data_IF_979374142017
#
_entry.id   IF_979374142017
#
_cell.length_a   1.000
_cell.length_b   1.000
_cell.length_c   1.000
_cell.angle_alpha   90.00
_cell.angle_beta   90.00
_cell.angle_gamma   90.00
#
_symmetry.space_group_name_H-M   'P 1'
#
loop_
_entity.id
_entity.type
_entity.pdbx_description
1 polymer ?
#
# COMPACT_ATOMS: atom_id res chain seq x y z
N UNK A 1 85.23 -84.75 -61.36
CA UNK A 1 86.03 -85.23 -59.99
C UNK A 1 86.94 -84.75 -59.36
N UNK A 2 86.50 -83.51 -58.84
CA UNK A 2 86.93 -82.70 -58.08
C UNK A 2 87.03 -83.22 -56.51
N UNK A 3 85.45 -83.16 -56.27
CA UNK A 3 85.09 -83.66 -54.66
C UNK A 3 86.37 -84.39 -53.78
N UNK A 4 86.40 -85.45 -54.54
CA UNK A 4 86.95 -86.19 -53.47
C UNK A 4 88.42 -86.01 -53.35
N UNK A 5 89.42 -85.19 -54.22
CA UNK A 5 90.66 -84.68 -53.99
C UNK A 5 90.46 -83.73 -53.28
N UNK A 6 89.12 -82.51 -53.05
CA UNK A 6 89.44 -81.63 -51.76
C UNK A 6 89.20 -82.45 -50.41
N UNK A 7 88.31 -83.42 -50.31
CA UNK A 7 88.21 -84.17 -49.70
C UNK A 7 89.29 -84.52 -48.75
N UNK A 8 90.16 -85.44 -50.01
CA UNK A 8 91.53 -85.70 -49.44
C UNK A 8 92.30 -85.14 -49.11
N UNK A 9 92.69 -83.65 -49.63
CA UNK A 9 93.17 -82.51 -48.69
C UNK A 9 93.03 -81.89 -47.85
N UNK A 10 91.61 -81.79 -47.69
CA UNK A 10 91.13 -81.03 -45.97
C UNK A 10 91.63 -82.37 -45.03
N UNK A 11 91.06 -83.90 -45.27
CA UNK A 11 91.10 -84.96 -44.18
C UNK A 11 92.66 -84.98 -43.78
N UNK A 12 93.84 -84.50 -44.84
CA UNK A 12 95.35 -84.81 -44.97
C UNK A 12 95.87 -83.50 -44.22
N UNK A 13 94.99 -82.54 -44.17
CA UNK A 13 95.36 -81.13 -43.45
C UNK A 13 94.99 -81.18 -42.11
N UNK A 14 93.57 -81.98 -41.95
CA UNK A 14 93.07 -81.74 -40.45
C UNK A 14 93.81 -82.84 -39.51
N UNK A 15 94.68 -84.10 -40.36
CA UNK A 15 95.69 -84.88 -39.67
C UNK A 15 96.66 -84.23 -39.01
N UNK A 16 97.46 -83.29 -39.93
CA UNK A 16 98.53 -82.39 -39.90
C UNK A 16 98.44 -81.46 -39.06
N UNK A 17 97.34 -80.65 -38.99
CA UNK A 17 96.41 -79.74 -37.73
C UNK A 17 96.72 -80.63 -36.29
N UNK A 18 96.01 -81.46 -36.07
CA UNK A 18 95.77 -82.44 -35.27
C UNK A 18 97.27 -83.06 -34.97
N UNK A 19 97.83 -83.72 -35.35
CA UNK A 19 99.38 -83.75 -35.26
C UNK A 19 100.40 -83.30 -34.68
N UNK A 20 100.05 -82.19 -35.53
CA UNK A 20 101.29 -80.94 -35.04
C UNK A 20 100.71 -80.21 -34.04
N UNK A 21 99.39 -80.36 -33.46
CA UNK A 21 99.09 -79.95 -32.05
C UNK A 21 97.92 -78.19 -32.38
N UNK A 22 98.56 -77.48 -33.65
CA UNK A 22 98.16 -76.04 -34.19
C UNK A 22 96.17 -76.29 -33.92
N UNK A 23 95.15 -77.43 -33.69
CA UNK A 23 94.02 -77.67 -33.40
C UNK A 23 94.34 -77.32 -31.44
N UNK A 24 95.14 -77.52 -30.60
CA UNK A 24 95.00 -77.31 -29.39
C UNK A 24 94.98 -75.59 -29.19
N UNK A 25 96.41 -75.12 -30.10
CA UNK A 25 96.42 -73.98 -30.10
C UNK A 25 95.39 -73.20 -30.03
N UNK A 26 94.43 -73.47 -31.50
CA UNK A 26 93.30 -72.38 -32.16
C UNK A 26 92.59 -72.94 -30.66
N UNK A 27 91.77 -73.90 -30.41
CA UNK A 27 91.02 -73.63 -29.11
C UNK A 27 91.17 -73.12 -28.38
N UNK A 28 92.66 -73.17 -27.68
CA UNK A 28 93.61 -72.20 -26.33
C UNK A 28 93.61 -70.83 -26.85
N UNK A 29 93.07 -70.36 -27.89
CA UNK A 29 93.15 -69.01 -28.05
C UNK A 29 92.16 -68.62 -28.47
N UNK A 30 91.08 -69.35 -29.04
CA UNK A 30 89.64 -69.19 -28.85
C UNK A 30 88.52 -68.92 -27.71
N UNK A 31 89.47 -70.21 -26.74
CA UNK A 31 89.18 -70.18 -25.42
C UNK A 31 89.42 -68.54 -24.90
N UNK A 32 90.49 -68.42 -24.80
CA UNK A 32 91.20 -66.97 -24.14
C UNK A 32 90.65 -65.95 -24.50
N UNK A 33 89.78 -65.59 -26.01
CA UNK A 33 89.08 -64.91 -26.60
C UNK A 33 87.52 -64.76 -25.93
N UNK A 34 86.97 -65.91 -25.80
CA UNK A 34 85.94 -66.27 -25.23
C UNK A 34 85.70 -65.95 -23.54
N UNK A 35 86.93 -65.97 -22.92
CA UNK A 35 87.14 -66.05 -21.69
C UNK A 35 87.38 -64.23 -21.74
N UNK A 36 87.76 -63.39 -22.87
CA UNK A 36 87.60 -61.82 -22.87
C UNK A 36 86.31 -61.54 -23.20
N UNK A 37 85.38 -62.12 -24.10
CA UNK A 37 84.19 -61.58 -24.36
C UNK A 37 82.85 -61.84 -23.14
N UNK A 38 83.10 -63.27 -22.39
CA UNK A 38 82.51 -63.83 -21.37
C UNK A 38 83.03 -63.73 -19.97
N UNK A 39 84.30 -63.30 -19.98
CA UNK A 39 84.93 -63.20 -18.41
C UNK A 39 84.03 -62.06 -17.74
N UNK A 40 84.25 -61.68 -15.97
CA UNK A 40 83.86 -61.04 -15.20
C UNK A 40 84.51 -59.55 -15.94
N UNK A 41 85.14 -59.07 -16.48
CA UNK A 41 85.60 -57.76 -16.55
C UNK A 41 85.01 -57.39 -17.66
N UNK A 42 83.62 -57.99 -18.69
CA UNK A 42 83.32 -58.08 -19.78
C UNK A 42 81.65 -57.34 -19.58
N UNK A 43 81.10 -57.31 -18.13
CA UNK A 43 79.99 -56.56 -18.02
C UNK A 43 80.46 -54.89 -18.90
N UNK A 44 79.81 -54.63 -19.64
CA UNK A 44 79.82 -53.70 -20.71
C UNK A 44 79.15 -52.57 -20.26
N UNK A 45 78.09 -52.64 -19.12
CA UNK A 45 77.70 -52.09 -18.21
C UNK A 45 78.22 -52.50 -16.66
N UNK A 46 79.03 -51.01 -15.83
CA UNK A 46 79.38 -51.75 -14.72
C UNK A 46 78.40 -51.95 -13.64
N UNK A 47 77.91 -52.67 -12.61
CA UNK A 47 77.27 -52.42 -11.46
C UNK A 47 76.54 -51.71 -10.72
N UNK A 48 77.59 -50.67 -10.15
CA UNK A 48 77.22 -49.25 -10.19
C UNK A 48 76.16 -48.53 -10.92
N UNK A 49 76.76 -48.58 -12.19
CA UNK A 49 75.39 -47.62 -13.33
C UNK A 49 74.28 -48.58 -13.23
N UNK A 50 74.45 -49.78 -13.24
CA UNK A 50 72.77 -50.50 -12.81
C UNK A 50 72.06 -50.12 -11.70
N UNK A 51 72.63 -50.35 -10.59
CA UNK A 51 72.33 -49.73 -9.27
C UNK A 51 71.85 -48.15 -9.08
N UNK A 52 73.01 -47.34 -9.99
CA UNK A 52 72.33 -45.83 -10.37
C UNK A 52 70.69 -45.65 -10.99
N UNK A 53 70.41 -46.93 -11.62
CA UNK A 53 69.60 -46.86 -12.81
C UNK A 53 68.26 -47.19 -11.92
N UNK A 54 68.25 -48.43 -11.33
CA UNK A 54 67.42 -48.80 -10.61
C UNK A 54 67.67 -47.93 -9.28
N UNK A 55 67.83 -47.38 -8.88
CA UNK A 55 68.04 -46.18 -7.52
C UNK A 55 67.22 -44.65 -8.37
N UNK A 56 67.32 -44.60 -9.32
CA UNK A 56 66.60 -43.33 -10.16
C UNK A 56 65.15 -43.78 -10.66
N UNK A 57 65.16 -45.33 -11.24
CA UNK A 57 63.44 -45.77 -11.11
C UNK A 57 63.03 -45.43 -10.18
N UNK A 58 63.05 -46.49 -9.01
CA UNK A 58 62.46 -46.28 -7.59
C UNK A 58 62.42 -44.58 -7.49
N UNK A 59 63.04 -43.97 -7.44
CA UNK A 59 62.90 -42.50 -7.06
C UNK A 59 61.56 -41.60 -7.95
N UNK A 60 61.78 -42.12 -9.03
CA UNK A 60 60.79 -42.10 -10.14
C UNK A 60 59.60 -41.79 -9.79
N UNK A 61 59.68 -43.40 -9.43
CA UNK A 61 58.37 -44.09 -9.47
C UNK A 61 57.56 -43.68 -7.51
N UNK A 62 58.09 -43.17 -6.62
CA UNK A 62 58.15 -42.28 -5.59
C UNK A 62 57.24 -41.17 -5.93
N UNK A 63 57.99 -39.80 -7.16
CA UNK A 63 57.47 -39.06 -7.20
C UNK A 63 56.46 -39.11 -7.75
N UNK A 64 56.43 -40.35 -9.01
CA UNK A 64 54.71 -40.44 -9.72
C UNK A 64 54.13 -40.53 -8.61
N UNK A 65 53.93 -41.36 -7.79
CA UNK A 65 53.21 -42.11 -6.74
C UNK A 65 52.79 -40.78 -5.44
N UNK A 66 53.79 -40.22 -5.43
CA UNK A 66 53.88 -38.49 -4.57
C UNK A 66 52.31 -37.63 -5.73
N UNK A 67 53.13 -36.87 -6.83
CA UNK A 67 51.88 -36.29 -8.02
C UNK A 67 50.66 -37.52 -7.96
N UNK A 68 50.36 -38.28 -8.64
CA UNK A 68 49.43 -38.68 -8.51
C UNK A 68 48.25 -38.85 -7.22
N UNK A 69 48.88 -38.99 -5.78
CA UNK A 69 48.28 -38.86 -4.70
C UNK A 69 48.12 -37.16 -4.53
N UNK A 70 49.02 -36.09 -5.05
CA UNK A 70 48.67 -34.84 -5.26
C UNK A 70 47.17 -34.22 -5.96
N UNK A 71 47.34 -35.08 -7.44
CA UNK A 71 46.34 -35.05 -8.12
C UNK A 71 44.71 -35.21 -7.55
N UNK A 72 44.98 -36.40 -7.03
CA UNK A 72 43.86 -37.00 -6.62
C UNK A 72 43.03 -36.03 -5.11
N UNK A 73 43.84 -35.67 -4.28
CA UNK A 73 43.81 -34.50 -2.82
C UNK A 73 43.09 -33.04 -3.99
N UNK A 74 43.98 -32.82 -4.96
CA UNK A 74 43.36 -31.19 -5.20
C UNK A 74 42.45 -31.67 -6.16
N UNK A 75 41.71 -32.80 -6.60
CA UNK A 75 40.39 -33.35 -7.22
C UNK A 75 39.23 -33.80 -6.00
N UNK A 76 39.54 -33.74 -5.08
CA UNK A 76 38.76 -34.13 -4.08
C UNK A 76 38.37 -32.39 -3.19
N UNK A 77 39.51 -31.42 -3.07
CA UNK A 77 39.28 -30.70 -2.72
C UNK A 77 38.27 -29.69 -3.58
N UNK A 78 38.74 -29.65 -4.67
CA UNK A 78 37.98 -28.99 -5.26
C UNK A 78 36.76 -29.40 -5.83
N UNK A 79 36.19 -31.16 -5.89
CA UNK A 79 34.76 -31.53 -5.06
C UNK A 79 33.88 -30.81 -4.26
N UNK A 80 34.60 -30.90 -2.88
CA UNK A 80 33.78 -30.48 -1.41
C UNK A 80 34.02 -29.35 -1.50
N UNK A 81 34.50 -28.24 -2.44
CA UNK A 81 34.22 -26.96 -2.86
C UNK A 81 33.23 -26.83 -3.68
N UNK A 82 33.03 -26.90 -4.28
CA UNK A 82 31.66 -27.37 -5.35
C UNK A 82 30.70 -27.39 -4.79
N UNK A 83 30.79 -28.75 -3.67
CA UNK A 83 29.44 -29.16 -3.40
C UNK A 83 29.08 -28.31 -2.53
N UNK A 84 30.05 -27.66 -1.59
CA UNK A 84 29.63 -26.87 -0.51
C UNK A 84 29.09 -25.62 -1.17
N UNK A 85 30.16 -25.31 -2.09
CA UNK A 85 29.31 -23.89 -2.98
C UNK A 85 27.78 -23.89 -3.24
N UNK A 86 27.51 -25.19 -4.13
CA UNK A 86 26.26 -25.62 -4.25
C UNK A 86 25.57 -25.76 -3.33
N UNK A 87 25.86 -26.50 -2.27
CA UNK A 87 24.71 -26.22 -0.95
C UNK A 87 24.75 -25.07 -0.77
N UNK A 88 25.50 -24.42 -0.21
CA UNK A 88 24.98 -22.58 0.59
C UNK A 88 24.49 -21.82 -0.88
N UNK A 89 24.48 -22.50 -2.41
CA UNK A 89 23.22 -21.17 -3.27
C UNK A 89 22.05 -21.73 -2.80
N UNK A 90 22.20 -23.52 -3.19
CA UNK A 90 20.64 -23.96 -2.69
C UNK A 90 19.81 -23.09 -1.51
N UNK A 91 21.01 -23.36 -0.15
CA UNK A 91 20.36 -23.08 1.24
C UNK A 91 19.62 -21.71 1.04
N UNK A 92 20.54 -20.92 0.49
CA UNK A 92 20.07 -19.05 -0.29
C UNK A 92 19.52 -19.43 -0.84
N UNK A 93 18.46 -19.92 -1.65
CA UNK A 93 17.67 -19.63 -2.87
C UNK A 93 15.95 -20.47 -2.33
N UNK A 94 16.26 -21.36 -1.33
CA UNK A 94 15.33 -21.88 -0.21
C UNK A 94 14.77 -20.96 0.84
N UNK A 95 15.72 -19.96 1.08
CA UNK A 95 15.55 -19.02 2.18
C UNK A 95 14.99 -17.86 1.64
N UNK A 96 15.05 -17.43 0.20
CA UNK A 96 14.68 -16.44 -0.40
C UNK A 96 13.19 -17.15 -0.44
N UNK A 97 12.83 -18.24 -1.30
CA UNK A 97 12.04 -18.44 -1.88
C UNK A 97 10.94 -18.52 -0.47
N UNK A 98 11.36 -18.53 0.52
CA UNK A 98 10.52 -19.11 2.08
C UNK A 98 10.30 -17.83 2.46
N UNK A 99 11.20 -16.84 2.45
CA UNK A 99 10.98 -15.18 2.57
C UNK A 99 9.93 -14.62 2.06
N UNK A 100 9.67 -15.09 0.57
CA UNK A 100 9.14 -14.17 -0.67
C UNK A 100 7.35 -14.78 -0.62
N UNK A 101 7.69 -16.54 -0.16
CA UNK A 101 6.23 -17.51 0.42
C UNK A 101 5.76 -16.36 1.26
N UNK A 102 6.19 -16.03 2.51
CA UNK A 102 6.07 -15.15 3.73
C UNK A 102 5.43 -14.19 3.43
N UNK A 103 6.05 -13.44 2.94
CA UNK A 103 5.63 -11.76 2.18
C UNK A 103 4.64 -11.79 1.41
N UNK A 104 4.48 -12.29 0.14
CA UNK A 104 3.04 -12.80 -0.36
C UNK A 104 1.77 -13.11 0.40
N UNK A 105 1.90 -14.61 1.58
CA UNK A 105 1.30 -14.78 2.51
C UNK A 105 0.62 -13.77 3.30
N UNK A 106 1.44 -12.65 4.31
CA UNK A 106 1.36 -11.48 4.66
C UNK A 106 0.69 -10.54 3.54
N UNK A 107 1.16 -10.23 2.72
CA UNK A 107 0.39 -9.02 1.70
C UNK A 107 -0.76 -9.49 1.23
N UNK A 108 -1.04 -10.87 1.68
CA UNK A 108 -2.51 -10.96 0.79
C UNK A 108 -3.49 -11.56 2.28
N UNK A 109 -2.78 -11.36 3.27
CA UNK A 109 -3.39 -11.34 4.60
C UNK A 109 -3.63 -9.77 4.81
N UNK A 110 -2.41 -8.87 4.80
CA UNK A 110 -3.01 -7.36 4.86
C UNK A 110 -3.76 -7.05 3.43
N UNK A 111 -4.17 -7.31 2.32
CA UNK A 111 -5.31 -6.67 1.68
C UNK A 111 -6.13 -7.32 1.69
N UNK A 112 -6.76 -8.65 2.57
CA UNK A 112 -8.07 -9.27 2.70
C UNK A 112 -8.40 -8.57 3.64
N UNK A 113 -7.53 -7.91 5.01
CA UNK A 113 -8.15 -7.68 6.18
C UNK A 113 -8.75 -5.90 5.48
N UNK A 114 -8.15 -5.30 4.77
CA UNK A 114 -7.84 -3.95 4.25
C UNK A 114 -9.54 -4.17 3.40
N UNK A 115 -9.61 -5.35 2.20
CA UNK A 115 -10.81 -5.16 1.78
C UNK A 115 -11.75 -5.52 3.03
N UNK A 116 -11.86 -6.41 4.18
CA UNK A 116 -12.57 -6.17 5.18
C UNK A 116 -12.83 -5.47 5.94
N UNK A 117 -12.23 -4.57 6.10
CA UNK A 117 -12.47 -2.90 6.53
C UNK A 117 -13.35 -2.32 5.72
N UNK A 118 -12.83 -2.15 4.66
CA UNK A 118 -13.76 -1.30 3.59
C UNK A 118 -14.83 -1.57 3.22
N UNK A 119 -15.13 -3.13 3.57
CA UNK A 119 -16.72 -3.64 3.39
C UNK A 119 -17.58 -3.41 4.47
N UNK A 120 -16.60 -3.48 5.82
CA UNK A 120 -17.68 -3.38 7.13
C UNK A 120 -17.96 -1.32 6.88
N UNK A 121 -17.03 -0.92 6.53
CA UNK A 121 -17.04 0.69 6.74
C UNK A 121 -18.37 1.11 5.34
N UNK A 122 -18.00 0.64 4.47
CA UNK A 122 -19.20 0.56 3.37
C UNK A 122 -20.48 0.69 4.18
N UNK A 123 -20.73 -0.80 4.40
CA UNK A 123 -22.14 -1.48 5.33
C UNK A 123 -22.63 -0.91 6.40
N UNK A 124 -21.77 -0.38 7.33
CA UNK A 124 -21.98 1.11 8.16
C UNK A 124 -22.04 2.13 7.93
N UNK A 125 -22.09 2.45 6.83
CA UNK A 125 -22.12 4.10 5.71
C UNK A 125 -23.32 3.47 5.37
N UNK A 126 -23.93 2.48 5.25
CA UNK A 126 -25.34 2.30 4.22
C UNK A 126 -26.15 2.14 5.11
N UNK A 127 -25.92 1.50 6.21
CA UNK A 127 -26.90 1.58 7.58
C UNK A 127 -27.31 2.60 8.09
N UNK A 128 -26.62 3.73 8.07
CA UNK A 128 -26.57 4.85 8.78
C UNK A 128 -27.14 5.81 8.11
N UNK A 129 -27.24 5.70 6.63
CA UNK A 129 -27.76 6.65 5.44
C UNK A 129 -29.58 5.83 5.74
N UNK A 130 -29.96 4.69 6.13
CA UNK A 130 -30.90 4.34 5.95
C UNK A 130 -31.50 4.73 7.14
N UNK A 131 -30.68 5.04 8.43
CA UNK A 131 -30.87 5.45 9.64
C UNK A 131 -31.49 6.89 9.84
N UNK A 132 -30.65 7.59 9.10
CA UNK A 132 -30.74 9.15 8.59
C UNK A 132 -32.15 8.96 8.02
N UNK A 133 -32.22 8.30 7.02
CA UNK A 133 -33.32 8.60 5.82
C UNK A 133 -34.79 8.59 6.59
N UNK A 134 -34.49 7.30 7.34
CA UNK A 134 -36.04 6.98 8.38
C UNK A 134 -36.13 7.78 9.14
N UNK A 135 -35.05 8.85 10.17
CA UNK A 135 -35.33 9.88 11.26
C UNK A 135 -35.55 11.18 10.30
N UNK A 136 -35.24 11.39 9.20
CA UNK A 136 -36.00 12.43 8.54
C UNK A 136 -37.51 12.75 8.17
N UNK A 137 -37.19 11.11 7.26
CA UNK A 137 -38.99 10.93 6.58
C UNK A 137 -39.75 11.10 8.33
N UNK A 138 -39.36 10.25 9.40
CA UNK A 138 -40.17 10.32 10.94
C UNK A 138 -40.25 12.29 11.22
N UNK A 139 -39.45 12.17 11.17
CA UNK A 139 -39.44 13.99 11.13
C UNK A 139 -40.44 14.97 10.62
N UNK A 140 -40.17 14.73 9.13
CA UNK A 140 -41.15 15.29 8.07
C UNK A 140 -42.30 14.77 8.39
N UNK A 141 -42.78 13.69 8.44
CA UNK A 141 -43.98 13.05 8.70
C UNK A 141 -44.42 13.41 10.18
N UNK A 142 -43.70 14.23 11.16
CA UNK A 142 -44.18 14.47 12.79
C UNK A 142 -44.80 16.15 12.47
N UNK A 143 -43.90 16.75 11.37
CA UNK A 143 -43.80 18.25 11.38
C UNK A 143 -45.56 18.49 10.40
N UNK A 144 -45.54 17.45 9.59
CA UNK A 144 -47.16 17.34 8.71
C UNK A 144 -48.04 17.16 9.39
N UNK A 145 -48.02 15.92 10.73
CA UNK A 145 -49.22 16.18 11.53
C UNK A 145 -49.55 17.25 12.87
N UNK A 146 -48.37 17.93 13.22
CA UNK A 146 -48.22 18.65 14.00
C UNK A 146 -48.45 19.86 12.96
N UNK A 147 -48.72 20.24 11.88
CA UNK A 147 -49.26 21.15 10.97
C UNK A 147 -51.11 21.17 10.78
N UNK A 148 -50.97 19.90 10.20
CA UNK A 148 -52.42 19.28 10.17
C UNK A 148 -52.77 19.98 11.88
N UNK A 149 -52.59 19.39 12.82
CA UNK A 149 -53.11 19.31 14.13
C UNK A 149 -53.44 21.20 14.52
N UNK A 150 -52.41 21.97 13.97
CA UNK A 150 -53.04 23.05 14.06
C UNK A 150 -53.71 23.71 12.99
N UNK A 151 -54.04 23.28 12.08
CA UNK A 151 -55.04 23.87 10.98
C UNK A 151 -56.24 23.40 11.35
N UNK A 152 -56.68 22.16 11.99
CA UNK A 152 -57.93 21.60 12.43
C UNK A 152 -58.12 22.70 14.11
N UNK A 153 -57.33 23.41 14.65
CA UNK A 153 -57.82 24.05 15.68
C UNK A 153 -58.25 25.52 15.20
N UNK A 154 -57.17 25.72 14.30
CA UNK A 154 -57.97 27.12 13.64
C UNK A 154 -59.07 27.05 13.03
N UNK A 155 -59.50 25.93 11.88
CA UNK A 155 -60.37 26.00 11.39
C UNK A 155 -61.93 25.79 12.87
N UNK A 156 -61.74 25.20 13.64
CA UNK A 156 -62.53 25.39 14.46
C UNK A 156 -63.01 26.11 15.38
N UNK A 157 -62.10 27.18 15.53
CA UNK A 157 -62.32 28.18 16.10
C UNK A 157 -62.51 29.28 15.42
N UNK A 158 -62.58 29.49 14.06
CA UNK A 158 -63.40 30.09 12.79
C UNK A 158 -64.30 29.76 12.92
N UNK A 159 -64.64 28.09 12.96
CA UNK A 159 -66.17 27.99 12.70
C UNK A 159 -67.12 29.01 13.78
N UNK A 160 -66.34 28.51 15.10
CA UNK A 160 -67.00 29.17 16.78
C UNK A 160 -67.33 30.64 16.09
N UNK A 161 -66.13 31.50 15.88
CA UNK A 161 -66.19 32.48 15.54
C UNK A 161 -67.78 33.00 14.88
N UNK A 162 -67.86 32.09 13.86
CA UNK A 162 -68.85 32.49 12.54
C UNK A 162 -69.86 32.05 13.26
N UNK A 163 -70.31 30.82 14.22
CA UNK A 163 -71.13 30.40 14.73
C UNK A 163 -72.06 31.59 15.64
N UNK A 164 -70.88 32.15 16.67
CA UNK A 164 -71.08 33.39 17.55
C UNK A 164 -71.55 34.49 16.71
N UNK A 165 -71.04 35.06 15.65
CA UNK A 165 -71.58 36.27 15.01
C UNK A 165 -72.85 35.96 14.62
N UNK A 166 -73.09 34.60 13.89
CA UNK A 166 -74.65 34.41 13.22
C UNK A 166 -75.48 34.49 14.46
N UNK A 167 -75.20 33.92 15.39
CA UNK A 167 -75.80 34.04 16.81
C UNK A 167 -76.41 36.09 17.22
N UNK A 168 -75.18 36.28 17.36
CA UNK A 168 -75.62 37.80 17.43
C UNK A 168 -76.37 38.73 16.39
N UNK A 169 -76.41 38.40 15.19
CA UNK A 169 -76.91 39.40 14.22
C UNK A 169 -78.46 38.39 14.11
N UNK A 170 -78.60 37.38 14.81
CA UNK A 170 -80.09 36.88 14.82
C UNK A 170 -80.68 37.25 16.33
N UNK A 171 -79.97 37.12 16.99
CA UNK A 171 -80.56 38.13 18.56
C UNK A 171 -80.75 39.60 18.08
N UNK A 172 -80.52 40.36 17.35
CA UNK A 172 -80.16 41.62 17.17
C UNK A 172 -81.54 41.73 15.81
N UNK A 173 -81.62 40.72 15.04
CA UNK A 173 -82.88 40.88 14.28
C UNK A 173 -83.82 40.40 14.90
N UNK A 174 -84.11 39.61 15.87
CA UNK A 174 -85.34 39.19 16.57
C UNK A 174 -85.58 40.64 17.67
N UNK A 175 -84.75 41.11 18.17
CA UNK A 175 -84.69 42.41 19.01
C UNK A 175 -85.33 43.39 18.32
N UNK A 176 -85.14 43.45 17.26
CA UNK A 176 -85.62 44.76 15.90
C UNK A 176 -86.75 44.44 15.58
N UNK A 177 -87.07 43.04 15.18
CA UNK A 177 -88.79 42.84 15.08
C UNK A 177 -89.80 43.04 16.05
N UNK A 178 -89.31 42.36 17.52
CA UNK A 178 -89.85 43.30 18.57
C UNK A 178 -90.02 44.40 18.82
N UNK A 179 -89.36 45.67 18.26
CA UNK A 179 -89.35 46.84 18.13
C UNK A 179 -90.35 47.52 17.20
N UNK A 180 -90.33 46.77 16.26
CA UNK A 180 -91.15 47.13 14.97
C UNK A 180 -92.90 47.01 15.42
N UNK A 181 -93.23 45.90 16.56
CA UNK A 181 -94.08 45.81 16.54
C UNK A 181 -94.49 46.23 17.35
N UNK A 182 -93.78 46.97 18.77
CA UNK A 182 -94.35 47.75 19.77
C UNK A 182 -94.63 49.18 18.83
N UNK A 183 -93.72 49.46 18.00
CA UNK A 183 -93.97 51.03 17.14
C UNK A 183 -95.24 50.72 16.87
N UNK A 184 -95.39 49.59 15.89
CA UNK A 184 -97.42 49.56 15.41
C UNK A 184 -98.20 49.81 16.07
N UNK A 185 -98.25 49.19 17.01
CA UNK A 185 -99.22 49.40 18.19
C UNK A 185 -99.48 50.72 18.85
N UNK A 186 -98.16 51.18 18.92
CA UNK A 186 -98.42 53.21 18.93
C UNK A 186 -98.56 53.80 18.40
N UNK A 187 -98.47 53.18 17.04
CA UNK A 187 -99.23 53.83 15.66
C UNK A 187 -100.51 53.71 15.37
N UNK A 188 -101.43 52.51 16.12
CA UNK A 188 -102.61 52.53 16.40
C UNK A 188 -103.72 53.44 17.32
N UNK A 189 -102.84 54.22 17.96
CA UNK A 189 -103.07 55.11 19.31
C UNK A 189 -103.22 56.25 19.46
N UNK A 190 -102.11 56.79 18.02
CA UNK A 190 -102.41 58.41 18.11
C UNK A 190 -103.26 59.34 16.80
N UNK A 191 -104.75 58.99 16.60
CA UNK A 191 -104.95 59.74 15.71
C UNK A 191 -106.63 60.23 17.00
N UNK A 192 -106.17 61.53 17.58
CA UNK A 192 -107.17 62.52 17.88
C UNK A 192 -107.02 63.76 18.89
N UNK A 193 -106.44 65.23 17.92
CA UNK A 193 -106.35 66.27 18.46
C UNK A 193 -105.13 67.03 19.54
N UNK A 194 -104.20 67.13 18.21
CA UNK A 194 -104.86 68.79 17.76
C UNK A 194 -104.28 70.26 18.92
N UNK A 195 -102.91 70.26 18.26
CA UNK A 195 -102.44 72.30 18.07
C UNK A 195 -102.85 72.82 19.40
N UNK A 196 -101.97 73.67 20.21
CA UNK A 196 -100.61 74.75 19.02
C UNK A 196 -99.89 75.82 20.31
N UNK A 197 -99.25 76.78 19.72
CA UNK A 197 -98.80 77.97 19.70
C UNK A 197 -97.46 77.67 19.84
N UNK A 198 -96.38 78.50 19.51
CA UNK A 198 -95.49 79.38 19.61
C UNK A 198 -95.06 79.96 20.51
N UNK A 199 -93.54 79.75 20.95
CA UNK A 199 -93.11 80.93 21.27
C UNK A 199 -92.41 81.58 22.57
N UNK A 200 -91.99 80.70 23.46
CA UNK A 200 -91.28 81.53 24.41
C UNK A 200 -90.09 82.08 25.20
N UNK A 201 -89.30 82.76 24.30
CA UNK A 201 -87.77 83.56 25.15
C UNK A 201 -87.44 82.47 26.21
N UNK A 202 -86.13 82.89 26.20
CA UNK A 202 -84.96 82.68 27.34
C UNK A 202 -84.05 82.04 27.14
N UNK A 203 -82.84 81.92 26.87
CA UNK A 203 -81.32 83.01 27.27
C UNK A 203 -80.93 81.84 28.04
N UNK A 204 -79.51 81.39 27.29
CA UNK A 204 -78.37 81.06 27.27
C UNK A 204 -77.10 80.89 27.99
N UNK A 205 -76.18 80.74 28.66
CA UNK A 205 -74.77 80.66 28.82
C UNK A 205 -74.34 79.57 29.48
N UNK A 206 -73.42 78.63 28.88
CA UNK A 206 -72.43 78.27 28.86
C UNK A 206 -71.87 77.83 30.45
N UNK A 207 -70.90 76.78 30.52
CA UNK A 207 -69.29 76.76 30.50
C UNK A 207 -68.74 75.91 30.33
N UNK A 208 -67.60 76.08 29.21
CA UNK A 208 -66.49 75.73 28.58
C UNK A 208 -65.20 76.76 29.86
N UNK A 209 -63.92 76.00 29.85
CA UNK A 209 -62.73 75.92 29.16
C UNK A 209 -62.27 74.70 28.97
N UNK A 210 -61.24 74.00 28.10
CA UNK A 210 -60.57 74.76 27.32
C UNK A 210 -59.03 74.43 28.04
N UNK A 211 -58.22 74.12 27.42
CA UNK A 211 -57.10 73.99 27.53
C UNK A 211 -56.41 72.81 26.34
N UNK A 212 -56.00 73.58 24.93
CA UNK A 212 -54.37 73.27 24.64
C UNK A 212 -53.85 72.12 24.85
N UNK A 213 -52.86 71.62 23.72
CA UNK A 213 -52.02 72.02 22.75
C UNK A 213 -51.76 71.01 21.59
N UNK A 214 -51.65 71.79 20.50
CA UNK A 214 -50.15 71.43 18.71
C UNK A 214 -49.68 70.42 19.41
N UNK A 215 -49.26 69.37 18.52
CA UNK A 215 -49.30 69.53 17.25
C UNK A 215 -47.89 69.88 17.16
N UNK A 216 -46.93 69.33 16.36
CA UNK A 216 -45.69 69.51 15.35
C UNK A 216 -44.59 69.84 15.83
N UNK A 217 -43.89 68.76 15.06
CA UNK A 217 -42.74 68.18 14.30
C UNK A 217 -41.52 68.09 14.61
N UNK A 218 -40.74 67.12 13.98
CA UNK A 218 -39.82 67.14 13.29
C UNK A 218 -38.10 66.81 13.96
N UNK A 219 -37.66 65.79 13.86
CA UNK A 219 -36.18 66.19 13.64
C UNK A 219 -35.78 64.84 12.35
N UNK A 220 -35.14 64.98 11.04
CA UNK A 220 -34.26 64.47 10.62
C UNK A 220 -33.40 64.15 10.88
N UNK A 221 -32.86 63.40 10.75
CA UNK A 221 -31.26 62.96 9.62
C UNK A 221 -31.46 61.60 9.78
N UNK A 222 -30.87 61.25 8.34
CA UNK A 222 -30.53 59.78 8.25
C UNK A 222 -28.82 59.75 8.21
N UNK A 223 -28.29 58.54 9.18
CA UNK A 223 -26.99 58.34 9.16
C UNK A 223 -27.07 57.04 9.06
N UNK A 224 -26.70 56.07 8.25
CA UNK A 224 -25.68 55.16 7.83
C UNK A 224 -25.38 54.42 9.11
N UNK A 225 -26.52 53.19 9.84
CA UNK A 225 -26.03 52.14 10.46
C UNK A 225 -25.99 50.59 8.92
N UNK A 226 -24.79 50.43 9.09
CA UNK A 226 -24.55 49.40 8.08
C UNK A 226 -24.77 47.99 8.62
N UNK A 227 -26.02 47.66 8.09
CA UNK A 227 -26.11 45.84 7.84
C UNK A 227 -24.72 44.76 8.70
N UNK A 228 -25.19 45.08 10.20
CA UNK A 228 -24.35 43.99 10.59
C UNK A 228 -25.47 43.01 11.79
N UNK A 229 -26.58 42.65 11.35
CA UNK A 229 -27.24 41.36 11.83
C UNK A 229 -27.34 40.68 10.67
N UNK A 230 -26.65 40.50 9.46
CA UNK A 230 -27.11 38.99 8.68
C UNK A 230 -25.57 38.88 8.58
N UNK A 231 -24.41 39.08 8.97
CA UNK A 231 -22.93 38.73 9.42
C UNK A 231 -23.05 37.51 10.71
N UNK A 232 -23.35 37.40 11.82
CA UNK A 232 -23.92 36.59 12.72
C UNK A 232 -24.79 35.18 12.17
N UNK A 233 -25.42 35.12 11.52
CA UNK A 233 -26.56 34.53 11.10
C UNK A 233 -26.39 32.65 10.07
N UNK A 234 -25.32 33.06 9.02
CA UNK A 234 -24.83 31.91 8.44
C UNK A 234 -23.43 32.40 7.72
N UNK A 235 -22.49 31.30 7.47
CA UNK A 235 -21.16 31.49 6.67
C UNK A 235 -20.45 30.78 7.56
N UNK A 236 -19.86 29.80 7.76
CA UNK A 236 -19.11 29.12 8.43
C UNK A 236 -17.96 29.05 7.09
N UNK A 237 -17.62 30.14 6.46
CA UNK A 237 -16.40 29.93 5.44
C UNK A 237 -15.29 31.88 5.63
N UNK A 238 -15.39 32.20 6.44
CA UNK A 238 -14.56 33.50 6.68
C UNK A 238 -13.05 32.79 7.26
N UNK A 239 -13.24 32.29 7.94
CA UNK A 239 -11.97 31.28 8.11
C UNK A 239 -11.57 30.09 7.25
N UNK A 240 -11.85 29.62 5.96
CA UNK A 240 -11.44 28.58 4.98
C UNK A 240 -11.13 29.06 3.80
N UNK A 241 -10.58 30.52 4.16
CA UNK A 241 -9.98 31.42 3.03
C UNK A 241 -8.35 31.55 3.44
N UNK A 242 -8.38 31.54 4.78
CA UNK A 242 -6.59 31.40 5.22
C UNK A 242 -6.06 29.88 4.96
N UNK A 243 -5.66 29.75 3.38
CA UNK A 243 -4.83 28.35 3.07
C UNK A 243 -3.71 28.44 4.34
N UNK A 244 -3.66 27.91 5.33
CA UNK A 244 -2.48 27.14 6.09
C UNK A 244 -1.69 26.48 5.58
N UNK A 245 -1.79 25.68 4.49
CA UNK A 245 -0.85 24.82 3.20
C UNK A 245 0.20 25.43 2.98
N UNK A 246 0.32 26.74 2.81
CA UNK A 246 1.54 27.57 2.43
C UNK A 246 2.72 27.36 3.46
N UNK A 247 2.23 27.22 4.91
CA UNK A 247 3.16 27.23 5.73
C UNK A 247 3.76 25.90 5.96
N UNK A 248 3.48 24.69 5.57
CA UNK A 248 4.15 23.51 5.42
C UNK A 248 4.22 22.98 4.28
N UNK A 249 5.42 23.78 3.39
CA UNK A 249 5.81 23.23 2.12
C UNK A 249 6.77 24.47 1.70
N UNK A 250 7.94 23.99 2.53
CA UNK A 250 9.08 25.26 2.60
C UNK A 250 10.61 24.45 3.42
N UNK A 251 11.01 23.32 2.87
CA UNK A 251 12.43 23.95 3.66
C UNK A 251 12.84 23.89 4.90
N UNK A 252 13.23 22.60 5.44
CA UNK A 252 14.55 22.64 6.25
C UNK A 252 14.90 21.61 6.87
N UNK A 253 16.02 20.53 6.15
CA UNK A 253 16.49 19.55 6.84
C UNK A 253 16.54 20.09 8.22
N UNK A 254 16.24 18.85 8.92
CA UNK A 254 18.03 17.95 9.65
C UNK A 254 16.98 16.47 10.36
N UNK A 255 17.33 15.69 10.29
CA UNK A 255 17.52 14.80 11.24
C UNK A 255 16.79 14.13 12.52
N UNK A 256 16.28 12.76 12.69
CA UNK A 256 16.68 12.04 13.02
C UNK A 256 16.04 10.46 12.75
N UNK A 257 16.84 10.49 12.72
CA UNK A 257 17.02 8.65 13.01
C UNK A 257 16.50 7.40 11.76
N UNK A 258 16.82 6.08 11.46
CA UNK A 258 17.79 5.34 12.17
C UNK A 258 19.15 5.04 11.79
N UNK A 259 20.03 5.15 12.46
CA UNK A 259 21.27 4.54 12.26
C UNK A 259 21.33 3.15 11.71
N UNK A 260 21.77 2.77 10.22
CA UNK A 260 21.88 1.40 9.50
C UNK A 260 22.37 1.25 7.67
N UNK A 261 22.17 2.32 7.23
CA UNK A 261 22.22 2.17 6.22
C UNK A 261 23.89 2.75 5.51
N UNK A 262 24.63 1.38 5.88
CA UNK A 262 26.03 1.36 4.92
C UNK A 262 26.20 2.14 3.58
N UNK A 263 27.18 3.54 3.70
CA UNK A 263 27.39 3.61 2.76
C UNK A 263 27.12 3.39 1.28
N UNK A 264 26.80 3.37 0.73
CA UNK A 264 26.63 2.46 -0.77
C UNK A 264 27.38 3.00 -2.04
N UNK A 265 28.58 2.41 -1.49
CA UNK A 265 30.37 2.74 -2.50
C UNK A 265 29.58 2.90 -3.67
N UNK A 266 29.01 1.78 -4.08
CA UNK A 266 28.39 1.53 -5.60
C UNK A 266 27.68 2.12 -6.24
N UNK A 267 26.48 2.79 -5.62
CA UNK A 267 25.99 4.12 -5.83
C UNK A 267 26.76 5.16 -6.27
N UNK A 268 27.29 5.18 -5.48
CA UNK A 268 28.31 6.81 -5.65
C UNK A 268 29.40 6.94 -6.38
N UNK A 269 30.14 5.65 -7.10
CA UNK A 269 30.96 5.10 -8.08
C UNK A 269 30.22 5.19 -9.22
N UNK A 270 29.03 4.93 -9.47
CA UNK A 270 28.74 4.41 -11.00
C UNK A 270 27.75 6.32 -11.17
N UNK A 271 27.91 7.07 -10.57
CA UNK A 271 27.63 8.54 -10.62
C UNK A 271 28.90 9.26 -11.43
N UNK A 272 30.17 9.06 -11.35
CA UNK A 272 30.57 9.12 -11.85
C UNK A 272 31.81 8.65 -13.57
N UNK A 273 30.49 7.83 -13.55
CA UNK A 273 30.97 6.78 -14.35
C UNK A 273 30.63 6.80 -15.94
N UNK A 274 30.26 7.70 -16.32
CA UNK A 274 29.64 8.28 -17.45
C UNK A 274 30.95 9.10 -18.74
#
# INVERSE_FOLDING_TARGET
MSANLQTKLDNALNDILKSAGYIFEIINNNKKQSNLITGPNNQLIQQNIIQQLTNNINKFDDILDETVSKFNDAKWCIATMVENKQKQQELKIKEELERQKREAEAKRLKEEMEAKRKAEEAEARRLAEIKAKQEAKAETEAKERAEREKQMKADEEARRLKEEEERKLQQAQQQQQQQQQQQQQQQQQEEEKNYDFNDFMGFDLNEIPDANDNNNNNNFNPDDDLDMNNLLGNEESILDGLNMTLLDSGDNNQQQQPLNEEFDVDNFLNQFGS
#
